data_IF_841223570367
#
_entry.id   IF_841223570367
#
_cell.length_a   1.000
_cell.length_b   1.000
_cell.length_c   1.000
_cell.angle_alpha   90.00
_cell.angle_beta   90.00
_cell.angle_gamma   90.00
#
_symmetry.space_group_name_H-M   'P 1'
#
loop_
_entity.id
_entity.type
_entity.pdbx_description
1 polymer ?
#
# COMPACT_ATOMS: atom_id res chain seq x y z
N UNK A 1 6.97 12.20 13.16
CA UNK A 1 6.90 11.33 11.89
C UNK A 1 5.49 11.21 12.06
N UNK A 2 4.47 11.72 11.58
CA UNK A 2 3.28 11.73 11.26
C UNK A 2 2.96 10.78 10.05
N UNK A 3 2.76 9.75 10.00
CA UNK A 3 2.63 8.73 9.41
C UNK A 3 1.14 8.56 8.82
N UNK A 4 0.45 9.23 9.41
CA UNK A 4 -0.91 8.76 8.91
C UNK A 4 -1.27 9.95 8.02
N UNK A 5 -0.67 11.07 7.59
CA UNK A 5 -1.20 12.28 6.41
C UNK A 5 0.31 11.62 5.43
N UNK A 6 0.89 10.56 4.87
CA UNK A 6 1.61 10.14 3.82
C UNK A 6 0.61 10.02 2.73
N UNK A 7 1.24 10.52 1.88
CA UNK A 7 0.82 9.47 0.14
C UNK A 7 1.18 7.96 0.32
N UNK A 8 -0.06 7.64 -0.21
CA UNK A 8 0.21 5.81 -0.51
C UNK A 8 0.97 5.91 -1.92
N UNK A 9 2.29 4.95 -1.55
CA UNK A 9 3.58 4.53 -2.40
C UNK A 9 3.08 3.74 -3.56
N UNK A 10 1.60 4.29 -4.18
CA UNK A 10 1.22 2.69 -4.81
C UNK A 10 0.72 3.33 -6.59
N UNK A 11 0.78 2.40 -7.56
CA UNK A 11 0.57 2.99 -9.02
C UNK A 11 1.78 3.98 -9.53
N UNK A 12 1.10 5.31 -9.79
CA UNK A 12 1.93 6.62 -10.36
C UNK A 12 2.91 6.91 -9.47
N UNK A 13 2.64 7.07 -7.99
CA UNK A 13 3.57 6.99 -6.87
C UNK A 13 4.53 5.73 -6.38
N UNK A 14 4.64 5.21 -7.11
CA UNK A 14 5.36 3.21 -6.48
C UNK A 14 6.93 3.67 -6.66
N UNK A 15 7.41 4.68 -7.07
CA UNK A 15 8.99 4.98 -7.62
C UNK A 15 9.00 6.76 -6.74
N UNK A 16 8.33 6.99 -5.77
CA UNK A 16 8.59 7.98 -4.87
C UNK A 16 8.99 7.52 -3.53
N UNK A 17 10.26 7.69 -3.46
CA UNK A 17 11.21 7.88 -2.05
C UNK A 17 10.72 8.86 -0.70
N UNK A 18 10.13 10.13 -1.38
CA UNK A 18 9.41 10.87 -0.12
C UNK A 18 8.27 10.77 -0.42
N UNK A 19 7.80 11.61 0.47
CA UNK A 19 6.28 12.36 0.76
C UNK A 19 6.35 13.46 -0.31
N UNK A 20 5.07 13.91 -1.39
CA UNK A 20 4.81 15.15 -1.76
C UNK A 20 4.53 16.32 -0.90
N UNK A 21 3.82 15.42 -0.36
CA UNK A 21 3.35 16.53 1.41
C UNK A 21 3.65 16.69 2.07
N UNK A 22 4.15 16.20 2.96
CA UNK A 22 5.15 16.29 4.10
C UNK A 22 6.67 16.00 3.69
N UNK A 23 7.07 15.72 2.65
CA UNK A 23 8.74 15.76 2.53
C UNK A 23 9.25 14.59 3.32
N UNK A 24 8.56 13.57 4.05
CA UNK A 24 9.50 13.20 4.67
C UNK A 24 10.02 11.27 4.12
N UNK A 25 10.74 10.62 4.26
CA UNK A 25 10.96 9.78 4.15
C UNK A 25 9.93 8.66 3.43
N UNK A 26 10.16 8.03 2.66
CA UNK A 26 9.17 6.95 2.84
C UNK A 26 9.85 5.39 3.36
N UNK A 27 10.91 5.25 3.49
CA UNK A 27 11.59 4.21 4.27
C UNK A 27 12.08 4.83 6.13
N UNK A 28 12.11 3.82 7.00
CA UNK A 28 12.52 4.18 8.48
C UNK A 28 13.83 4.69 8.37
N UNK A 29 14.18 5.85 8.53
CA UNK A 29 15.52 6.16 8.16
C UNK A 29 16.75 5.69 9.35
N UNK A 30 16.26 5.18 10.44
CA UNK A 30 16.97 4.49 10.91
C UNK A 30 17.16 3.40 11.37
N UNK A 31 16.55 2.16 10.35
CA UNK A 31 17.00 1.11 9.64
C UNK A 31 17.75 1.18 8.40
N UNK A 32 17.18 2.47 7.74
CA UNK A 32 17.87 2.69 6.44
C UNK A 32 19.53 3.13 6.59
N UNK A 33 19.90 4.04 7.56
CA UNK A 33 21.12 4.47 8.26
C UNK A 33 22.08 3.13 8.63
N UNK A 34 21.67 2.47 9.54
CA UNK A 34 21.80 1.20 10.24
C UNK A 34 22.78 0.21 9.73
N UNK A 35 22.06 -0.15 7.86
CA UNK A 35 22.30 -0.98 7.20
C UNK A 35 23.07 -0.50 5.74
N UNK A 36 23.36 0.39 5.83
CA UNK A 36 24.17 1.66 5.24
C UNK A 36 23.04 1.79 3.62
N UNK A 37 22.16 2.00 3.55
CA UNK A 37 20.93 2.10 2.55
C UNK A 37 20.92 0.81 2.03
N UNK A 38 20.93 -0.06 2.72
CA UNK A 38 20.55 -1.85 2.01
C UNK A 38 19.51 -2.16 2.62
N UNK A 39 19.11 -1.96 3.49
CA UNK A 39 17.50 -2.48 4.50
C UNK A 39 16.62 -1.17 4.10
N UNK A 40 15.40 -1.60 3.29
CA UNK A 40 13.98 -0.45 2.68
C UNK A 40 13.43 -0.85 3.51
N UNK A 41 12.94 -0.53 4.95
CA UNK A 41 12.10 -0.45 5.78
C UNK A 41 10.89 -0.05 5.43
N UNK A 42 9.84 0.34 4.47
CA UNK A 42 8.63 0.61 4.36
C UNK A 42 8.32 1.22 5.95
N UNK A 43 8.03 3.08 6.29
CA UNK A 43 7.08 3.08 7.52
C UNK A 43 5.58 3.23 7.34
N UNK A 44 4.78 2.85 5.67
CA UNK A 44 3.86 2.30 5.68
C UNK A 44 3.55 1.37 4.44
N UNK A 45 2.69 0.28 4.96
CA UNK A 45 1.86 -0.33 3.30
C UNK A 45 0.77 -0.72 3.12
N UNK A 46 0.80 -0.55 2.05
CA UNK A 46 -0.54 -0.68 1.66
C UNK A 46 -1.01 -2.12 1.27
N UNK A 47 -2.05 -2.79 1.48
CA UNK A 47 -2.51 -4.09 1.18
C UNK A 47 -3.87 -4.50 0.04
N UNK A 48 -3.41 -4.56 -0.89
CA UNK A 48 -4.29 -5.16 -2.09
C UNK A 48 -4.71 -6.45 -1.89
N UNK A 49 -6.33 -5.84 -1.59
CA UNK A 49 -7.31 -6.99 -1.26
C UNK A 49 -8.09 -7.95 -2.45
N UNK A 50 -7.36 -8.79 -3.26
CA UNK A 50 -8.42 -9.07 -4.39
C UNK A 50 -9.83 -9.40 -4.53
N UNK A 51 -10.92 -8.72 -4.44
CA UNK A 51 -12.17 -8.76 -4.20
C UNK A 51 -12.71 -9.49 -5.76
N UNK A 52 -12.20 -9.80 -6.77
CA UNK A 52 -12.64 -9.98 -7.59
C UNK A 52 -13.09 -11.78 -7.41
N UNK A 53 -12.18 -12.48 -7.48
CA UNK A 53 -12.60 -14.03 -6.81
C UNK A 53 -13.97 -13.90 -5.70
N UNK A 54 -14.00 -13.23 -4.77
CA UNK A 54 -15.23 -12.94 -4.20
C UNK A 54 -16.40 -12.51 -4.65
N UNK A 55 -16.19 -11.93 -5.41
CA UNK A 55 -17.38 -11.42 -6.50
C UNK A 55 -17.62 -12.59 -7.32
N UNK A 56 -17.09 -13.35 -8.15
CA UNK A 56 -17.07 -14.04 -8.87
C UNK A 56 -17.65 -15.53 -8.16
N UNK A 57 -17.46 -15.87 -6.98
CA UNK A 57 -18.21 -17.25 -6.19
C UNK A 57 -19.09 -16.50 -5.67
N UNK A 58 -19.78 -15.27 -5.71
CA UNK A 58 -20.85 -15.06 -5.39
C UNK A 58 -21.96 -14.75 -6.39
N UNK A 59 -21.31 -14.57 -7.84
CA UNK A 59 -21.90 -14.58 -8.91
C UNK A 59 -22.39 -16.00 -9.94
N UNK A 60 -21.47 -16.60 -9.47
CA UNK A 60 -21.50 -18.45 -9.88
C UNK A 60 -22.89 -19.14 -9.19
N UNK A 61 -22.95 -18.43 -7.79
CA UNK A 61 -24.71 -19.15 -7.30
C UNK A 61 -25.76 -18.26 -7.85
N UNK A 62 -26.71 -19.06 -8.83
CA UNK A 62 -27.66 -18.31 -9.44
C UNK A 62 -28.56 -17.57 -8.40
N UNK A 63 -28.70 -17.70 -6.76
CA UNK A 63 -29.36 -16.96 -6.18
C UNK A 63 -28.83 -16.09 -6.00
N UNK A 64 -27.51 -15.55 -5.37
CA UNK A 64 -27.09 -14.86 -5.15
C UNK A 64 -26.80 -13.88 -6.40
N UNK A 65 -26.68 -14.24 -7.72
CA UNK A 65 -26.35 -13.62 -8.50
C UNK A 65 -27.66 -12.54 -9.25
N UNK A 66 -29.09 -12.83 -8.73
CA UNK A 66 -30.27 -12.34 -8.87
C UNK A 66 -31.00 -11.41 -7.83
N UNK A 67 -29.68 -11.17 -6.67
CA UNK A 67 -30.26 -10.54 -5.72
C UNK A 67 -28.73 -9.56 -5.93
N UNK A 68 -27.80 -9.62 -6.48
CA UNK A 68 -26.60 -7.99 -6.60
C UNK A 68 -27.15 -7.14 -7.26
#
# INVERSE_FOLDING_TARGET
>A
MYIDTCIAYTGPFADLNKCLLCRESRYNQVKLQASGGKIKTPCQQFHTIPIESQLQALYRDPGHAKNM
#
